data_IF_134959943634
#
_entry.id   IF_134959943634
#
_cell.length_a   1.000
_cell.length_b   1.000
_cell.length_c   1.000
_cell.angle_alpha   90.00
_cell.angle_beta   90.00
_cell.angle_gamma   90.00
#
_symmetry.space_group_name_H-M   'P 1'
#
loop_
_entity.id
_entity.type
_entity.pdbx_description
1 polymer ?
#
# COMPACT_ATOMS: atom_id res chain seq x y z
N UNK A 1 30.53 -3.25 -60.58
CA UNK A 1 29.16 -3.20 -59.81
C UNK A 1 29.28 -4.62 -58.94
N UNK A 2 29.99 -3.95 -57.61
CA UNK A 2 29.86 -5.12 -57.03
C UNK A 2 29.00 -5.35 -55.52
N UNK A 3 28.31 -6.17 -55.90
CA UNK A 3 27.14 -6.35 -54.50
C UNK A 3 27.47 -6.39 -53.22
N UNK A 4 27.28 -5.47 -51.97
CA UNK A 4 27.50 -5.89 -50.80
C UNK A 4 27.04 -7.48 -50.46
N UNK A 5 28.23 -8.29 -49.67
CA UNK A 5 28.30 -9.72 -49.43
C UNK A 5 27.48 -8.94 -47.94
N UNK A 6 26.53 -9.16 -48.10
CA UNK A 6 25.56 -9.17 -46.35
C UNK A 6 26.18 -10.37 -45.21
N UNK A 7 27.12 -10.16 -44.43
CA UNK A 7 27.80 -11.19 -43.76
C UNK A 7 26.19 -12.14 -42.80
N UNK A 8 26.79 -13.13 -43.04
CA UNK A 8 25.83 -14.14 -42.17
C UNK A 8 25.68 -13.96 -40.64
N UNK A 9 24.63 -13.77 -40.27
CA UNK A 9 24.72 -13.19 -38.82
C UNK A 9 24.42 -14.17 -38.31
N UNK A 10 25.73 -15.00 -37.86
CA UNK A 10 25.69 -16.32 -37.09
C UNK A 10 24.79 -16.59 -35.48
N UNK A 11 24.08 -17.52 -35.46
CA UNK A 11 23.28 -17.67 -34.41
C UNK A 11 24.02 -17.39 -33.52
N UNK A 12 25.15 -18.46 -33.16
CA UNK A 12 25.77 -17.43 -32.05
C UNK A 12 25.94 -16.00 -31.73
N UNK A 13 26.27 -15.28 -33.06
CA UNK A 13 26.40 -14.00 -32.30
C UNK A 13 25.11 -13.27 -31.70
N UNK A 14 23.67 -13.50 -32.73
CA UNK A 14 22.91 -13.50 -32.07
C UNK A 14 22.21 -13.69 -30.52
N UNK A 15 22.45 -14.72 -30.59
CA UNK A 15 22.18 -15.48 -29.03
C UNK A 15 23.02 -14.79 -28.07
N UNK A 16 24.66 -14.11 -28.28
CA UNK A 16 25.34 -13.31 -27.10
C UNK A 16 24.90 -12.11 -26.93
N UNK A 17 24.40 -11.79 -28.59
CA UNK A 17 24.29 -10.22 -28.32
C UNK A 17 22.46 -10.32 -27.06
N UNK A 18 21.81 -10.76 -27.90
CA UNK A 18 20.59 -11.15 -26.51
C UNK A 18 20.87 -11.19 -25.04
N UNK A 19 21.95 -12.15 -24.98
CA UNK A 19 21.93 -12.37 -23.51
C UNK A 19 22.81 -11.20 -23.04
N UNK A 20 23.34 -10.31 -23.89
CA UNK A 20 24.44 -9.14 -22.90
C UNK A 20 23.34 -8.01 -22.61
N UNK A 21 22.53 -8.13 -23.46
CA UNK A 21 20.90 -7.44 -23.72
C UNK A 21 19.88 -7.35 -22.13
N UNK A 22 19.47 -8.79 -22.33
CA UNK A 22 19.38 -9.34 -20.54
C UNK A 22 20.28 -9.33 -19.66
N UNK A 23 21.50 -9.19 -19.57
CA UNK A 23 22.25 -9.17 -18.55
C UNK A 23 22.31 -7.00 -18.11
N UNK A 24 22.38 -6.43 -19.37
CA UNK A 24 22.21 -5.19 -19.21
C UNK A 24 20.56 -4.37 -18.46
N UNK A 25 19.74 -5.11 -19.23
CA UNK A 25 17.81 -4.96 -18.78
C UNK A 25 18.30 -5.47 -16.97
N UNK A 26 19.09 -6.90 -16.73
CA UNK A 26 18.86 -7.46 -15.65
C UNK A 26 19.42 -6.50 -14.59
N UNK A 27 20.93 -5.99 -14.71
CA UNK A 27 21.72 -4.83 -14.13
C UNK A 27 20.71 -3.87 -13.75
N UNK A 28 20.31 -3.07 -14.71
CA UNK A 28 19.12 -1.81 -14.63
C UNK A 28 18.20 -2.03 -13.70
N UNK A 29 17.25 -3.03 -13.73
CA UNK A 29 16.51 -3.52 -12.76
C UNK A 29 16.86 -3.60 -11.33
N UNK A 30 17.98 -4.23 -10.99
CA UNK A 30 18.50 -4.35 -9.76
C UNK A 30 18.70 -3.21 -9.40
N UNK A 31 19.60 -2.43 -9.79
CA UNK A 31 20.18 -0.81 -9.54
C UNK A 31 18.63 -0.05 -9.48
N UNK A 32 17.55 0.03 -9.80
CA UNK A 32 16.13 0.43 -10.33
C UNK A 32 15.39 -0.17 -8.44
N UNK A 33 15.90 -1.51 -8.30
CA UNK A 33 15.03 -2.20 -7.08
C UNK A 33 15.93 -1.81 -5.92
N UNK A 34 17.19 -1.50 -6.05
CA UNK A 34 18.45 -1.07 -4.95
C UNK A 34 17.95 0.08 -4.99
N UNK A 35 17.98 1.09 -5.52
CA UNK A 35 18.31 2.43 -5.15
C UNK A 35 16.83 3.45 -5.31
N UNK A 36 15.97 2.78 -6.43
CA UNK A 36 15.24 4.66 -6.28
C UNK A 36 13.83 4.07 -6.13
N UNK A 37 13.53 2.59 -6.22
CA UNK A 37 12.62 1.92 -6.08
C UNK A 37 12.08 0.52 -5.08
N UNK A 38 11.20 0.80 -3.97
CA UNK A 38 11.04 -0.52 -3.57
C UNK A 38 9.25 -1.18 -2.98
N UNK A 39 9.11 -2.12 -3.43
CA UNK A 39 7.93 -2.57 -3.31
C UNK A 39 7.26 -3.48 -1.85
N UNK A 40 6.40 -2.69 -1.18
CA UNK A 40 5.93 -2.56 0.19
C UNK A 40 4.63 -3.49 0.34
N UNK A 41 4.41 -4.30 0.82
CA UNK A 41 2.90 -4.97 1.30
C UNK A 41 2.59 -4.28 2.71
N UNK A 42 1.31 -3.66 2.80
CA UNK A 42 1.15 -2.59 4.06
C UNK A 42 0.44 -3.86 4.77
N UNK A 43 1.54 -4.72 5.97
CA UNK A 43 0.98 -5.40 7.03
C UNK A 43 0.11 -4.82 8.42
N UNK A 44 -0.35 -2.93 8.22
CA UNK A 44 -1.05 -2.73 9.08
C UNK A 44 -2.11 -2.23 8.92
N UNK A 45 -3.47 -2.06 8.90
CA UNK A 45 -4.51 -1.20 8.67
C UNK A 45 -4.72 0.37 8.91
N UNK A 46 -3.83 0.65 9.52
CA UNK A 46 -3.69 1.71 10.54
C UNK A 46 -3.85 3.45 9.63
N UNK A 47 -3.31 2.78 8.42
CA UNK A 47 -3.83 4.16 7.00
C UNK A 47 -4.93 4.14 6.14
N UNK A 48 -5.82 2.87 6.95
CA UNK A 48 -7.40 2.61 6.49
C UNK A 48 -8.28 3.99 6.80
N UNK A 49 -9.07 4.64 5.73
CA UNK A 49 -9.46 3.64 4.40
C UNK A 49 -8.30 4.11 3.13
N UNK A 50 -7.35 4.97 3.59
CA UNK A 50 -6.81 5.47 2.22
C UNK A 50 -5.26 3.83 1.57
N UNK A 51 -5.24 3.53 2.97
CA UNK A 51 -4.34 1.94 2.56
C UNK A 51 -4.94 1.36 3.39
N UNK A 52 -5.66 -0.43 2.54
CA UNK A 52 -5.66 -1.36 3.38
C UNK A 52 -5.30 -2.50 3.66
N UNK A 53 -4.52 -2.74 4.80
CA UNK A 53 -3.79 -3.81 5.33
C UNK A 53 -4.53 -4.76 5.84
N UNK A 54 -5.71 -5.17 6.07
CA UNK A 54 -6.48 -6.56 6.72
C UNK A 54 -7.71 -6.91 6.16
N UNK A 55 -8.44 -7.21 7.26
CA UNK A 55 -9.54 -7.94 6.86
C UNK A 55 -10.93 -7.23 7.20
N UNK A 56 -11.56 -6.74 5.41
CA UNK A 56 -12.49 -5.22 5.43
C UNK A 56 -13.95 -6.06 5.11
N UNK A 57 -15.06 -5.12 5.55
CA UNK A 57 -16.01 -5.55 5.31
C UNK A 57 -16.81 -3.75 4.67
N UNK A 58 -17.27 -3.99 3.77
CA UNK A 58 -18.18 -2.74 2.84
C UNK A 58 -19.61 -3.12 3.59
N UNK A 59 -19.88 -2.20 4.53
CA UNK A 59 -21.56 -2.48 5.09
C UNK A 59 -21.84 -1.02 5.08
N UNK A 60 -23.33 -1.07 5.13
CA UNK A 60 -24.25 0.75 4.69
C UNK A 60 -24.54 0.46 6.85
N UNK A 61 -23.59 1.09 7.74
CA UNK A 61 -23.26 0.87 9.31
C UNK A 61 -24.71 2.04 9.63
N UNK A 62 -24.55 3.14 9.09
CA UNK A 62 -25.90 4.64 9.83
C UNK A 62 -27.38 4.48 8.87
N UNK A 63 -27.15 3.56 7.65
CA UNK A 63 -28.01 3.70 6.86
C UNK A 63 -28.12 4.45 6.16
N UNK A 64 -27.46 5.55 5.38
CA UNK A 64 -27.41 6.52 4.90
C UNK A 64 -27.44 5.88 2.99
N UNK A 65 -27.29 5.07 3.03
CA UNK A 65 -27.17 4.27 1.60
C UNK A 65 -25.90 4.11 0.85
N UNK A 66 -24.75 4.81 1.47
CA UNK A 66 -23.29 4.95 1.13
C UNK A 66 -22.44 3.53 1.79
N UNK A 67 -21.50 3.37 1.30
CA UNK A 67 -20.66 2.44 1.68
C UNK A 67 -19.78 2.75 2.32
N UNK A 68 -19.64 2.26 4.25
CA UNK A 68 -19.32 2.33 4.53
C UNK A 68 -17.99 0.98 4.92
N UNK A 69 -16.66 1.13 5.93
CA UNK A 69 -15.56 0.22 5.83
C UNK A 69 -16.08 -0.19 7.65
N UNK A 70 -16.23 -1.59 8.00
CA UNK A 70 -15.52 -2.40 9.04
C UNK A 70 -14.80 -2.98 9.03
N UNK A 71 -13.64 -3.16 10.11
CA UNK A 71 -12.29 -3.33 9.64
C UNK A 71 -12.29 -3.97 11.00
N UNK A 72 -11.85 -5.54 10.84
CA UNK A 72 -11.33 -6.53 11.76
C UNK A 72 -10.16 -6.23 12.51
N UNK A 73 -9.52 -5.88 13.59
CA UNK A 73 -8.01 -4.90 13.94
C UNK A 73 -8.41 -6.04 15.33
N UNK A 74 -7.17 -7.71 15.70
CA UNK A 74 -6.98 -8.23 16.97
C UNK A 74 -8.46 -8.29 17.75
N UNK A 75 -9.60 -8.79 17.17
CA UNK A 75 -11.10 -9.08 17.92
C UNK A 75 -11.95 -7.52 18.72
N UNK A 76 -11.15 -6.55 18.08
CA UNK A 76 -11.44 -4.88 17.97
C UNK A 76 -12.54 -4.24 16.25
N UNK A 77 -13.17 -4.39 16.33
CA UNK A 77 -13.65 -3.38 14.69
C UNK A 77 -13.54 -1.84 15.30
N UNK A 78 -12.93 -1.46 14.12
CA UNK A 78 -13.19 0.04 13.61
C UNK A 78 -13.99 0.10 12.31
N UNK A 79 -14.88 1.18 12.61
CA UNK A 79 -15.56 1.68 11.37
C UNK A 79 -15.33 2.77 10.93
N UNK A 80 -15.33 2.95 9.92
CA UNK A 80 -15.36 4.36 8.96
C UNK A 80 -16.65 4.90 8.41
N UNK A 81 -17.32 5.26 8.84
CA UNK A 81 -18.41 6.08 8.61
C UNK A 81 -17.97 6.86 6.94
N UNK A 82 -19.15 7.12 5.99
CA UNK A 82 -18.86 8.00 5.11
C UNK A 82 -19.73 9.05 4.90
N UNK A 83 -19.32 10.13 5.26
CA UNK A 83 -19.82 10.79 5.17
C UNK A 83 -20.22 12.19 3.79
N UNK A 84 -19.55 11.54 2.73
CA UNK A 84 -19.67 11.67 1.59
C UNK A 84 -18.59 12.85 1.13
N UNK A 85 -18.21 13.36 2.20
CA UNK A 85 -16.62 14.24 2.11
C UNK A 85 -15.51 13.67 2.63
N UNK A 86 -15.49 12.49 3.06
CA UNK A 86 -14.35 11.60 3.66
C UNK A 86 -15.01 10.36 4.81
N UNK A 87 -13.91 10.03 5.36
CA UNK A 87 -14.61 9.08 6.41
C UNK A 87 -14.40 9.33 7.63
N UNK A 88 -15.20 9.27 8.59
CA UNK A 88 -15.36 9.61 9.78
C UNK A 88 -14.40 7.98 10.97
N UNK A 89 -13.85 7.82 11.41
CA UNK A 89 -12.91 6.56 12.07
C UNK A 89 -13.93 7.11 13.59
N UNK A 90 -14.08 5.56 13.99
CA UNK A 90 -14.67 5.45 15.23
C UNK A 90 -14.53 3.59 15.51
N UNK A 91 -15.37 3.93 16.67
CA UNK A 91 -15.21 2.39 17.47
C UNK A 91 -16.56 1.98 17.18
N UNK A 92 -17.45 0.95 17.31
CA UNK A 92 -18.47 0.14 17.13
C UNK A 92 -19.31 0.71 17.97
N UNK A 93 -18.62 0.82 19.53
CA UNK A 93 -18.89 1.57 21.03
C UNK A 93 -19.55 3.24 20.99
N UNK A 94 -18.31 3.96 20.26
CA UNK A 94 -18.81 5.08 19.97
C UNK A 94 -20.57 5.55 19.46
N UNK A 95 -21.04 4.91 18.34
CA UNK A 95 -22.41 4.72 17.82
C UNK A 95 -23.40 4.84 18.72
N UNK A 96 -24.60 5.48 18.57
CA UNK A 96 -25.80 6.16 19.48
C UNK A 96 -25.91 4.16 19.68
N UNK A 97 -26.75 3.74 20.53
CA UNK A 97 -26.78 2.04 21.04
C UNK A 97 -27.66 1.66 19.61
N UNK A 98 -28.58 2.55 19.59
CA UNK A 98 -29.39 2.20 18.58
C UNK A 98 -28.87 1.50 17.10
N UNK A 99 -27.70 2.47 16.60
CA UNK A 99 -27.54 2.03 15.64
C UNK A 99 -26.09 0.81 15.86
N UNK A 100 -25.69 1.26 16.93
CA UNK A 100 -24.78 -0.20 17.44
C UNK A 100 -25.21 -1.72 17.51
N UNK A 101 -26.43 -1.75 17.55
CA UNK A 101 -26.79 -3.54 17.48
C UNK A 101 -27.02 -3.37 16.09
N UNK A 102 -27.58 -2.43 15.30
CA UNK A 102 -27.82 -3.37 13.20
C UNK A 102 -26.38 -2.77 13.25
N UNK A 103 -25.32 -2.14 13.35
CA UNK A 103 -24.09 -2.38 12.56
C UNK A 103 -23.54 -3.78 13.87
N UNK A 104 -23.47 -3.94 14.42
CA UNK A 104 -23.30 -5.10 15.35
C UNK A 104 -23.73 -6.67 14.14
N UNK A 105 -25.23 -6.86 14.13
CA UNK A 105 -25.73 -7.28 13.42
C UNK A 105 -25.35 -7.22 11.71
N UNK A 106 -24.47 -6.79 11.29
CA UNK A 106 -24.44 -6.40 10.08
C UNK A 106 -22.80 -6.90 9.88
N UNK A 107 -22.03 -6.68 10.75
CA UNK A 107 -21.06 -6.90 10.84
C UNK A 107 -20.29 -8.54 11.06
N UNK A 108 -21.33 -9.02 11.97
CA UNK A 108 -21.64 -10.24 12.25
C UNK A 108 -22.08 -11.21 10.87
N UNK A 109 -22.63 -10.26 10.35
CA UNK A 109 -23.08 -11.48 9.17
C UNK A 109 -22.49 -11.08 7.49
N UNK A 110 -21.42 -9.93 7.69
CA UNK A 110 -20.63 -9.69 7.04
C UNK A 110 -19.20 -10.55 6.30
N UNK A 111 -19.22 -10.75 4.87
CA UNK A 111 -18.01 -11.50 4.35
C UNK A 111 -16.77 -10.24 4.67
N UNK A 112 -16.38 -10.89 5.95
CA UNK A 112 -14.73 -10.02 5.49
C UNK A 112 -13.79 -10.51 4.80
N UNK A 113 -13.32 -9.82 3.92
CA UNK A 113 -12.60 -9.58 3.04
C UNK A 113 -10.90 -9.21 2.85
N UNK A 114 -10.25 -10.71 2.97
CA UNK A 114 -8.30 -9.92 3.48
C UNK A 114 -8.33 -9.45 1.94
N UNK A 115 -8.02 -7.76 2.58
CA UNK A 115 -7.62 -6.67 1.32
C UNK A 115 -6.06 -6.36 1.78
N UNK A 116 -5.07 -6.50 1.17
CA UNK A 116 -3.29 -6.15 1.07
C UNK A 116 -2.95 -5.16 0.34
N UNK A 117 -3.01 -4.27 0.56
CA UNK A 117 -2.39 -3.12 -1.03
C UNK A 117 -1.04 -3.26 -0.86
N UNK A 118 -0.65 -3.44 -2.14
CA UNK A 118 0.93 -2.73 -2.10
C UNK A 118 1.22 -1.56 -2.18
N UNK A 119 2.32 -1.28 -1.53
CA UNK A 119 2.71 0.45 -2.15
C UNK A 119 4.25 0.07 -2.72
N UNK A 120 4.22 1.42 -3.95
CA UNK A 120 5.62 1.35 -4.21
C UNK A 120 6.25 2.93 -4.03
N UNK A 121 7.07 2.64 -3.00
CA UNK A 121 8.00 3.40 -2.42
C UNK A 121 8.86 4.07 -2.97
N UNK A 122 9.19 5.66 -3.29
CA UNK A 122 10.16 5.89 -3.91
C UNK A 122 11.44 6.69 -2.97
N UNK A 123 12.34 5.69 -3.05
CA UNK A 123 13.48 6.09 -1.93
C UNK A 123 14.67 7.11 -2.20
N UNK A 124 14.59 8.12 -3.57
CA UNK A 124 15.10 9.24 -3.62
C UNK A 124 14.18 10.30 -3.61
N UNK A 125 12.94 10.38 -3.45
CA UNK A 125 12.11 11.48 -3.46
C UNK A 125 12.98 12.70 -1.97
N UNK A 126 13.25 11.74 -0.95
CA UNK A 126 13.74 13.03 -0.04
C UNK A 126 15.39 13.62 -0.23
N UNK A 127 15.50 12.58 -1.32
CA UNK A 127 17.17 13.22 -1.58
C UNK A 127 17.08 15.07 -2.54
N UNK A 128 16.02 15.49 -3.26
CA UNK A 128 15.73 16.14 -3.86
C UNK A 128 14.61 17.32 -3.46
N UNK A 129 13.63 16.80 -2.78
CA UNK A 129 12.62 17.60 -2.10
C UNK A 129 12.81 17.59 -0.15
N UNK A 130 12.81 18.75 0.39
CA UNK A 130 11.87 18.43 1.52
C UNK A 130 10.84 17.90 1.71
N UNK A 131 9.95 16.89 2.75
CA UNK A 131 9.31 16.77 3.01
C UNK A 131 8.10 17.47 3.35
N UNK A 132 6.78 17.17 3.06
CA UNK A 132 5.55 18.49 3.22
C UNK A 132 4.14 17.51 3.61
N UNK A 133 3.82 18.47 4.26
CA UNK A 133 2.47 17.69 4.91
C UNK A 133 1.74 17.29 3.96
N UNK A 134 1.44 15.98 4.52
CA UNK A 134 -0.10 15.40 3.86
C UNK A 134 0.93 14.04 2.89
N UNK A 135 2.11 14.39 3.10
CA UNK A 135 3.18 13.14 2.12
C UNK A 135 2.62 11.64 3.00
N UNK A 136 2.64 10.73 2.45
CA UNK A 136 3.05 9.33 2.92
C UNK A 136 4.55 8.88 3.21
N UNK A 137 4.96 8.90 4.14
CA UNK A 137 6.40 8.43 4.79
C UNK A 137 6.84 7.10 5.04
N UNK A 138 7.35 5.93 4.63
CA UNK A 138 7.96 4.73 5.40
C UNK A 138 9.04 4.68 6.20
N UNK A 139 9.22 4.72 6.86
CA UNK A 139 10.35 4.35 8.06
C UNK A 139 10.22 3.24 8.66
N UNK A 140 11.68 2.86 9.39
CA UNK A 140 11.90 2.13 10.74
C UNK A 140 11.45 2.59 11.58
N UNK A 141 10.41 1.84 12.58
CA UNK A 141 10.42 2.43 13.51
C UNK A 141 11.81 2.35 14.82
N UNK A 142 11.70 3.50 16.02
CA UNK A 142 12.66 3.12 16.96
C UNK A 142 12.99 1.82 17.36
N UNK A 143 13.71 1.45 18.23
CA UNK A 143 14.02 0.21 19.15
C UNK A 143 12.79 0.25 19.96
N UNK A 144 12.14 1.13 20.59
CA UNK A 144 11.30 0.96 21.51
C UNK A 144 10.13 0.45 21.20
N UNK A 145 9.71 1.00 20.50
CA UNK A 145 8.01 1.02 19.48
C UNK A 145 8.26 -0.50 18.00
N UNK A 146 9.59 -1.13 17.88
CA UNK A 146 10.29 -2.44 16.96
C UNK A 146 9.08 -3.29 17.15
N UNK A 147 8.40 -3.66 16.34
CA UNK A 147 7.86 -5.00 16.57
C UNK A 147 8.14 -5.97 15.10
N UNK A 148 8.92 -6.78 15.17
CA UNK A 148 9.56 -8.06 14.51
C UNK A 148 8.34 -8.68 13.46
N UNK A 149 7.04 -8.57 14.00
CA UNK A 149 5.84 -8.54 13.01
C UNK A 149 5.68 -7.61 11.72
N UNK A 150 5.60 -5.99 12.06
CA UNK A 150 5.72 -5.01 11.47
C UNK A 150 6.63 -3.83 11.54
N UNK A 151 8.31 -4.51 11.21
CA UNK A 151 8.94 -3.56 10.67
C UNK A 151 9.29 -2.51 10.22
N UNK A 152 8.02 -2.14 9.24
CA UNK A 152 8.12 -0.85 8.34
C UNK A 152 7.12 0.16 9.06
N UNK A 153 6.68 0.78 8.91
CA UNK A 153 5.27 1.65 9.77
C UNK A 153 5.55 2.51 8.44
N UNK A 154 3.96 2.78 8.31
CA UNK A 154 3.39 3.58 6.87
C UNK A 154 2.46 4.67 7.63
N UNK A 155 3.38 5.94 6.81
CA UNK A 155 2.58 7.11 8.07
C UNK A 155 2.16 8.26 7.16
N UNK A 156 1.01 9.24 7.28
CA UNK A 156 0.54 10.71 7.00
C UNK A 156 1.84 11.20 7.14
N UNK A 157 2.65 12.14 6.91
CA UNK A 157 2.88 13.25 7.27
C UNK A 157 2.05 14.23 7.96
N UNK A 158 1.67 14.69 9.04
CA UNK A 158 0.50 15.48 9.34
C UNK A 158 1.47 17.08 10.38
N UNK A 159 2.51 16.97 10.89
CA UNK A 159 3.74 18.24 11.17
C UNK A 159 4.64 18.05 10.71
N UNK A 160 5.40 18.60 10.39
CA UNK A 160 6.58 19.30 9.91
C UNK A 160 7.27 20.35 11.00
N UNK A 161 8.71 20.01 10.95
CA UNK A 161 10.15 21.01 12.15
C UNK A 161 9.58 22.52 11.77
N UNK A 162 9.46 23.39 12.87
CA UNK A 162 8.88 24.69 12.86
C UNK A 162 6.92 24.89 13.71
#
# INVERSE_FOLDING_TARGET
MTEPSARPMTFWGGVRASALDLVTVWILICFVRLFVVENYRVPSSSMTPTLVGGKIARLDLDGDGRDDYALESRGQYEIFINNGLGYDSGYLRDLPHEQQRRAAEQIARAPFRGRYDNILVNKTAYWFRSPRRGDIAVFKPNARIFNSAAPIYVKRLVGLPG
#
